data_IF_963937330847
#
_entry.id   IF_963937330847
#
_cell.length_a   1.000
_cell.length_b   1.000
_cell.length_c   1.000
_cell.angle_alpha   90.00
_cell.angle_beta   90.00
_cell.angle_gamma   90.00
#
_symmetry.space_group_name_H-M   'P 1'
#
loop_
_entity.id
_entity.type
_entity.pdbx_description
1 polymer ?
#
# COMPACT_ATOMS: atom_id res chain seq x y z
N UNK A 1 18.54 94.97 -13.20
CA UNK A 1 18.84 94.68 -12.00
C UNK A 1 17.62 94.41 -11.33
N UNK A 2 17.80 93.29 -10.87
CA UNK A 2 16.86 92.55 -9.45
C UNK A 2 16.27 91.45 -10.20
N UNK A 3 16.12 90.74 -9.86
CA UNK A 3 15.28 89.19 -9.69
C UNK A 3 14.77 89.25 -8.63
N UNK A 4 13.27 88.56 -8.72
CA UNK A 4 13.16 87.34 -7.85
C UNK A 4 11.41 86.58 -8.57
N UNK A 5 12.21 85.10 -8.46
CA UNK A 5 11.11 84.04 -8.42
C UNK A 5 10.02 84.42 -7.87
N UNK A 6 8.94 83.68 -8.90
CA UNK A 6 7.43 83.47 -8.55
C UNK A 6 7.60 81.71 -8.54
N UNK A 7 7.95 81.06 -7.43
CA UNK A 7 7.64 79.36 -7.33
C UNK A 7 6.49 79.22 -7.19
N UNK A 8 6.19 78.68 -8.61
CA UNK A 8 4.72 77.41 -9.01
C UNK A 8 4.91 76.55 -7.95
N UNK A 9 3.78 76.49 -7.00
CA UNK A 9 4.20 74.95 -6.47
C UNK A 9 2.51 74.27 -7.53
N UNK A 10 3.48 73.57 -8.31
CA UNK A 10 2.95 72.76 -8.91
C UNK A 10 2.18 71.57 -7.89
N UNK A 11 0.91 71.34 -7.25
CA UNK A 11 0.51 70.68 -6.04
C UNK A 11 0.37 69.11 -7.90
N UNK A 12 1.60 68.55 -7.74
CA UNK A 12 1.70 67.06 -9.32
C UNK A 12 0.90 66.31 -7.64
N UNK A 13 -0.51 66.18 -8.02
CA UNK A 13 -1.08 65.11 -7.44
C UNK A 13 -0.87 64.21 -8.49
N UNK A 14 0.91 63.30 -8.11
CA UNK A 14 0.81 62.02 -8.61
C UNK A 14 -0.18 61.09 -8.02
N UNK A 15 -1.49 60.97 -8.55
CA UNK A 15 -2.17 59.27 -9.18
C UNK A 15 -0.78 58.38 -9.30
N UNK A 16 -0.51 58.07 -7.93
CA UNK A 16 0.54 56.82 -7.75
C UNK A 16 -0.40 55.63 -8.03
N UNK A 17 -1.23 55.31 -9.38
CA UNK A 17 -1.91 54.53 -9.84
C UNK A 17 -0.59 53.37 -9.47
N UNK A 18 -0.24 52.96 -8.34
CA UNK A 18 0.29 51.55 -8.15
C UNK A 18 -0.41 50.88 -9.35
N UNK A 19 -0.17 50.61 -10.43
CA UNK A 19 -0.42 49.45 -10.82
C UNK A 19 0.52 48.08 -9.77
N UNK A 20 -0.17 47.94 -8.92
CA UNK A 20 0.36 46.45 -8.48
C UNK A 20 1.30 46.10 -9.74
N UNK A 21 2.29 45.08 -9.46
CA UNK A 21 3.12 44.23 -10.24
C UNK A 21 1.99 43.20 -10.71
N UNK A 22 2.00 43.12 -12.28
CA UNK A 22 0.86 42.24 -13.17
C UNK A 22 0.46 41.22 -12.41
N UNK A 23 -0.49 41.31 -11.82
CA UNK A 23 -1.06 39.52 -11.26
C UNK A 23 -1.15 39.20 -12.15
N UNK A 24 0.10 38.03 -12.59
CA UNK A 24 -0.19 37.46 -13.88
C UNK A 24 -0.88 36.14 -13.57
N UNK A 25 -2.52 35.70 -13.23
CA UNK A 25 -2.85 34.25 -13.25
C UNK A 25 -2.10 33.47 -13.97
N UNK A 26 -1.24 32.74 -13.88
CA UNK A 26 0.10 31.80 -13.93
C UNK A 26 -0.24 30.82 -14.21
N UNK A 27 -0.30 29.71 -15.26
CA UNK A 27 -0.28 28.37 -15.39
C UNK A 27 0.09 27.43 -13.81
N UNK A 28 -0.63 26.74 -13.28
CA UNK A 28 -0.54 26.20 -11.62
C UNK A 28 -1.71 24.17 -12.01
N UNK A 29 -0.72 23.65 -10.87
CA UNK A 29 -1.52 22.55 -10.90
C UNK A 29 -2.65 22.87 -9.64
N UNK A 30 -3.63 22.09 -10.05
CA UNK A 30 -4.73 22.15 -8.62
C UNK A 30 -4.14 21.31 -8.19
N UNK A 31 -4.59 21.38 -6.27
CA UNK A 31 -3.95 20.75 -5.38
C UNK A 31 -2.46 20.58 -4.69
N UNK A 32 -1.74 20.92 -5.98
CA UNK A 32 -0.09 21.73 -5.68
C UNK A 32 -0.12 22.90 -4.65
N UNK A 33 -0.62 22.66 -3.41
CA UNK A 33 -0.37 24.31 -2.67
C UNK A 33 0.90 24.86 -2.05
N UNK A 34 1.96 23.91 -2.39
CA UNK A 34 3.56 23.81 -1.85
C UNK A 34 4.19 24.24 -3.42
N UNK A 35 3.32 24.51 -4.85
CA UNK A 35 3.94 24.68 -5.43
C UNK A 35 5.73 24.29 -5.73
N UNK A 36 5.33 23.05 -5.25
CA UNK A 36 6.73 21.96 -5.40
C UNK A 36 6.54 21.09 -6.71
N UNK A 37 5.72 20.77 -7.10
CA UNK A 37 5.31 20.79 -8.86
C UNK A 37 4.68 18.86 -8.48
N UNK A 38 4.84 18.69 -6.89
CA UNK A 38 3.73 17.91 -6.56
C UNK A 38 2.76 17.58 -6.19
N UNK A 39 1.62 16.51 -6.22
CA UNK A 39 0.10 16.83 -5.47
C UNK A 39 0.10 15.73 -4.36
N UNK A 40 0.55 15.84 -3.03
CA UNK A 40 0.58 14.54 -2.57
C UNK A 40 0.07 15.33 -0.35
N UNK A 41 0.45 14.50 0.11
CA UNK A 41 0.42 14.69 1.17
C UNK A 41 0.86 15.60 2.40
N UNK A 42 1.92 16.57 2.01
CA UNK A 42 2.34 17.53 2.22
C UNK A 42 1.59 18.96 1.69
N UNK A 43 0.89 19.22 0.30
CA UNK A 43 0.13 19.54 0.15
C UNK A 43 -0.83 19.98 1.22
N UNK A 44 -1.85 18.88 1.95
CA UNK A 44 -2.67 19.00 2.91
C UNK A 44 -2.59 18.99 3.73
N UNK A 45 -1.32 18.88 4.29
CA UNK A 45 -0.66 19.41 5.53
C UNK A 45 -0.77 20.99 5.22
N UNK A 46 -0.29 21.53 4.48
CA UNK A 46 0.18 22.92 4.19
C UNK A 46 -1.08 23.49 4.56
N UNK A 47 -1.91 22.91 3.63
CA UNK A 47 -3.63 23.79 3.98
C UNK A 47 -4.14 23.64 5.33
N UNK A 48 -3.99 22.32 5.55
CA UNK A 48 -4.58 22.32 7.26
C UNK A 48 -3.86 23.07 7.72
N UNK A 49 -2.70 23.62 7.72
CA UNK A 49 -1.84 24.24 8.48
C UNK A 49 -2.29 25.92 7.92
N UNK A 50 -2.76 26.15 6.95
CA UNK A 50 -3.03 27.69 6.78
C UNK A 50 -4.90 27.88 7.01
N UNK A 51 -5.38 26.65 6.87
CA UNK A 51 -7.15 26.91 7.50
C UNK A 51 -6.97 27.03 9.05
N UNK A 52 -5.96 26.57 9.71
CA UNK A 52 -6.23 26.00 11.29
C UNK A 52 -4.79 26.67 12.66
N UNK A 53 -3.81 26.77 11.77
CA UNK A 53 -2.77 27.28 12.94
C UNK A 53 -2.53 28.76 12.03
N UNK A 54 -3.00 29.64 11.42
CA UNK A 54 -2.62 30.68 10.66
C UNK A 54 -1.57 30.57 10.06
N UNK A 55 -0.76 30.00 9.53
CA UNK A 55 0.50 30.13 9.22
C UNK A 55 0.67 30.76 7.74
N UNK A 56 2.03 31.01 7.25
CA UNK A 56 1.90 32.05 6.40
C UNK A 56 1.07 32.38 5.19
N UNK A 57 0.72 33.11 4.30
CA UNK A 57 0.10 33.15 2.98
C UNK A 57 0.56 31.97 2.20
N UNK A 58 -0.81 31.49 1.51
CA UNK A 58 -0.39 30.06 0.77
C UNK A 58 0.25 31.06 -0.69
N UNK A 59 1.23 30.51 -1.49
CA UNK A 59 2.11 30.87 -2.59
C UNK A 59 1.06 30.81 -3.58
N UNK A 60 0.60 29.68 -3.64
CA UNK A 60 -0.27 29.39 -4.79
C UNK A 60 -2.05 29.41 -4.38
N UNK A 61 -3.01 30.73 -4.78
CA UNK A 61 -4.27 30.51 -3.37
C UNK A 61 -5.11 29.46 -4.63
N UNK A 62 -4.82 29.79 -5.66
CA UNK A 62 -5.79 28.86 -6.76
C UNK A 62 -5.46 27.78 -7.30
N UNK A 63 -3.95 26.95 -6.59
CA UNK A 63 -4.09 25.77 -6.31
C UNK A 63 -4.60 25.14 -5.09
N UNK A 64 -4.66 25.40 -4.25
CA UNK A 64 -5.16 25.21 -2.72
C UNK A 64 -6.53 25.24 -2.54
N UNK A 65 -7.35 25.90 -3.51
CA UNK A 65 -8.65 25.92 -3.48
C UNK A 65 -9.17 24.62 -4.77
N UNK A 66 -8.66 23.45 -4.28
CA UNK A 66 -8.79 22.63 -5.17
C UNK A 66 -10.25 22.18 -5.60
N UNK A 67 -11.40 22.58 -5.04
CA UNK A 67 -12.48 22.21 -5.35
C UNK A 67 -12.98 23.47 -6.29
N UNK A 68 -12.51 24.40 -6.51
CA UNK A 68 -12.97 25.82 -7.40
C UNK A 68 -14.04 26.06 -6.63
N UNK A 69 -14.20 26.31 -5.55
CA UNK A 69 -15.68 27.12 -5.42
C UNK A 69 -15.11 28.89 -4.59
N UNK A 70 -14.08 29.28 -5.10
CA UNK A 70 -13.21 30.63 -5.17
C UNK A 70 -13.38 30.80 -3.33
N UNK A 71 -13.20 29.81 -2.61
CA UNK A 71 -12.73 29.73 -1.12
C UNK A 71 -11.73 28.90 -0.72
N UNK A 72 -11.07 28.94 0.35
CA UNK A 72 -10.11 28.69 1.27
C UNK A 72 -11.31 27.52 2.31
N UNK A 73 -11.59 26.16 2.06
CA UNK A 73 -12.07 25.53 2.95
C UNK A 73 -11.39 24.13 3.33
N UNK A 74 -12.39 23.34 4.22
CA UNK A 74 -12.29 22.26 4.41
C UNK A 74 -12.44 21.38 3.07
N UNK A 75 -13.43 21.70 2.37
CA UNK A 75 -13.91 21.30 1.13
C UNK A 75 -12.98 20.75 0.04
N UNK A 76 -11.45 22.14 0.23
CA UNK A 76 -10.10 21.60 -0.30
C UNK A 76 -9.75 20.94 -0.47
N UNK A 77 -9.33 20.30 0.91
CA UNK A 77 -8.83 19.72 1.59
C UNK A 77 -9.16 18.23 0.95
N UNK A 78 -10.44 17.64 1.61
CA UNK A 78 -11.04 17.03 1.02
C UNK A 78 -10.31 16.39 -0.43
N UNK A 79 -11.04 17.20 -1.23
CA UNK A 79 -10.25 17.03 -2.87
C UNK A 79 -9.03 16.64 -2.82
N UNK A 80 -8.38 17.20 -2.17
CA UNK A 80 -6.79 17.30 -2.40
C UNK A 80 -6.28 15.88 -1.64
N UNK A 81 -7.06 15.23 -0.73
CA UNK A 81 -7.18 14.14 0.13
C UNK A 81 -7.60 12.75 -1.37
N UNK A 82 -8.17 12.95 -1.32
CA UNK A 82 -9.04 12.34 -2.34
C UNK A 82 -8.33 11.63 -3.59
N UNK A 83 -7.68 12.64 -4.34
CA UNK A 83 -7.16 13.06 -5.33
C UNK A 83 -5.93 12.33 -5.37
N UNK A 84 -4.68 12.51 -3.91
CA UNK A 84 -3.93 11.69 -3.67
C UNK A 84 -4.38 10.19 -3.13
N UNK A 85 -5.70 9.92 -2.90
CA UNK A 85 -5.75 8.76 -2.33
C UNK A 85 -6.06 7.60 -3.49
N UNK A 86 -6.74 8.67 -4.62
CA UNK A 86 -7.30 7.35 -5.61
C UNK A 86 -8.94 7.89 -6.12
N UNK A 87 -9.17 8.15 -5.18
CA UNK A 87 -10.90 8.24 -5.31
C UNK A 87 -11.62 9.78 -5.64
N UNK A 88 -10.81 10.34 -6.24
CA UNK A 88 -11.36 11.56 -7.19
C UNK A 88 -10.70 11.79 -7.73
N UNK A 89 -10.62 12.90 -8.78
CA UNK A 89 -9.98 13.68 -10.05
C UNK A 89 -9.94 15.01 -9.60
N UNK A 90 -9.01 15.77 -9.73
CA UNK A 90 -9.09 17.31 -9.43
C UNK A 90 -9.71 18.10 -10.76
N UNK A 91 -10.29 18.88 -10.22
CA UNK A 91 -11.45 19.86 -11.41
C UNK A 91 -9.83 20.67 -12.19
N UNK A 92 -10.33 20.59 -13.79
CA UNK A 92 -8.95 21.15 -14.44
C UNK A 92 -8.28 22.80 -13.77
N UNK A 93 -7.12 22.98 -13.63
CA UNK A 93 -6.23 22.17 -14.83
C UNK A 93 -5.79 21.05 -14.32
N UNK A 94 -5.85 20.40 -12.92
CA UNK A 94 -5.77 19.02 -12.63
C UNK A 94 -4.09 18.76 -11.91
N UNK A 95 -3.70 17.90 -12.75
CA UNK A 95 -2.69 17.58 -12.57
C UNK A 95 -1.57 18.17 -13.13
N UNK A 96 -1.58 18.64 -14.31
CA UNK A 96 -0.77 19.03 -15.28
C UNK A 96 -0.95 20.54 -15.30
N UNK A 97 0.19 21.32 -15.89
CA UNK A 97 0.26 22.90 -15.88
C UNK A 97 -0.82 23.12 -16.32
N UNK A 98 -1.49 24.29 -15.94
CA UNK A 98 -2.67 25.00 -16.91
C UNK A 98 -3.41 26.25 -16.41
N UNK A 99 -4.05 27.13 -16.82
CA UNK A 99 -4.74 28.19 -16.53
C UNK A 99 -5.74 27.68 -15.82
N UNK A 100 -6.45 28.76 -15.05
CA UNK A 100 -8.00 28.47 -14.56
C UNK A 100 -8.16 28.62 -15.43
N UNK A 101 -10.03 27.88 -15.76
CA UNK A 101 -10.54 28.09 -16.56
C UNK A 101 -11.93 28.75 -16.18
N UNK A 102 -11.63 28.98 -14.66
CA UNK A 102 -13.11 29.51 -13.82
C UNK A 102 -12.38 30.78 -13.45
N UNK A 103 -11.51 31.79 -13.85
CA UNK A 103 -11.09 32.74 -13.34
C UNK A 103 -11.88 33.84 -12.73
N UNK A 104 -11.25 33.62 -11.08
CA UNK A 104 -11.89 34.53 -9.65
C UNK A 104 -10.99 35.55 -9.36
N UNK A 105 -11.34 35.59 -7.96
CA UNK A 105 -10.41 36.88 -7.62
C UNK A 105 -9.56 36.39 -6.99
N UNK A 106 -8.97 34.99 -6.66
CA UNK A 106 -7.88 34.15 -6.51
C UNK A 106 -7.06 34.17 -7.89
N UNK A 107 -5.51 34.24 -7.55
CA UNK A 107 -4.25 33.99 -8.41
C UNK A 107 -3.50 33.52 -7.98
N UNK A 108 -2.28 32.88 -9.09
CA UNK A 108 -0.95 32.40 -9.13
C UNK A 108 0.32 32.90 -9.15
N UNK A 109 0.69 33.68 -8.53
CA UNK A 109 2.04 34.51 -8.96
C UNK A 109 3.26 33.96 -8.97
N UNK A 110 3.37 32.58 -8.87
CA UNK A 110 4.31 31.48 -9.25
C UNK A 110 4.32 30.79 -10.04
N UNK A 111 5.56 30.79 -10.54
CA UNK A 111 5.08 29.80 -12.18
C UNK A 111 4.75 28.37 -11.61
N UNK A 112 4.18 27.68 -12.54
CA UNK A 112 4.54 26.36 -12.67
C UNK A 112 5.39 25.39 -13.15
N UNK A 113 6.50 25.42 -11.86
CA UNK A 113 7.73 24.94 -11.99
C UNK A 113 7.77 23.25 -12.15
N UNK A 114 8.59 22.74 -12.68
CA UNK A 114 8.84 21.48 -12.94
C UNK A 114 8.60 20.49 -11.29
N UNK A 115 8.60 19.39 -11.49
CA UNK A 115 8.27 18.82 -9.81
C UNK A 115 9.82 18.84 -9.22
N UNK A 116 10.17 18.94 -8.05
CA UNK A 116 11.37 18.93 -7.28
C UNK A 116 11.13 17.72 -6.65
N UNK A 117 12.38 16.99 -7.06
CA UNK A 117 12.19 15.79 -6.33
C UNK A 117 11.92 15.58 -4.74
N UNK A 118 11.42 14.71 -4.30
CA UNK A 118 11.22 14.79 -2.69
C UNK A 118 12.87 14.46 -2.24
N UNK A 119 12.81 15.14 -1.05
CA UNK A 119 14.25 14.88 -0.62
C UNK A 119 14.45 13.38 0.14
N UNK A 120 15.27 12.87 -1.02
CA UNK A 120 15.90 11.15 -0.26
C UNK A 120 16.25 10.97 0.63
N UNK A 121 16.09 10.44 2.05
CA UNK A 121 16.55 10.22 3.56
C UNK A 121 17.13 8.84 3.44
N UNK A 122 18.07 8.17 3.35
CA UNK A 122 18.22 6.98 3.77
C UNK A 122 17.97 6.55 5.31
N UNK A 123 18.02 7.27 5.71
CA UNK A 123 17.71 7.44 7.75
C UNK A 123 16.08 6.72 7.44
N UNK A 124 15.14 6.98 6.81
CA UNK A 124 13.87 6.69 6.65
C UNK A 124 13.71 5.47 5.75
N UNK A 125 13.09 4.44 6.36
CA UNK A 125 12.57 3.17 5.30
C UNK A 125 11.52 2.82 5.72
N UNK A 126 10.92 2.07 4.84
CA UNK A 126 9.50 1.30 4.91
C UNK A 126 10.14 0.28 4.37
N UNK A 127 10.01 -0.96 4.71
CA UNK A 127 10.65 -2.88 4.92
C UNK A 127 9.57 -3.73 5.06
N UNK A 128 9.23 -4.45 3.98
CA UNK A 128 8.36 -6.39 4.23
C UNK A 128 9.28 -6.85 4.43
N UNK A 129 8.84 -7.69 5.36
CA UNK A 129 9.38 -8.63 6.10
C UNK A 129 8.56 -10.02 6.63
N UNK A 130 9.25 -11.31 6.16
CA UNK A 130 8.41 -12.49 6.76
C UNK A 130 7.90 -12.61 8.13
N UNK A 131 6.79 -12.85 8.29
CA UNK A 131 6.23 -12.81 9.60
C UNK A 131 6.23 -14.25 9.99
N UNK A 132 5.13 -15.14 8.79
CA UNK A 132 4.84 -16.54 9.32
C UNK A 132 4.58 -17.10 7.83
N UNK A 133 4.58 -18.36 7.32
CA UNK A 133 4.75 -18.95 6.34
C UNK A 133 4.17 -20.46 7.03
N UNK A 134 3.04 -20.68 6.14
CA UNK A 134 2.07 -21.92 6.51
C UNK A 134 1.63 -22.38 4.93
N UNK A 135 3.03 -22.23 3.99
CA UNK A 135 2.73 -22.93 2.60
C UNK A 135 2.41 -22.13 2.31
N UNK A 136 0.75 -22.49 1.79
CA UNK A 136 -0.58 -21.63 1.00
C UNK A 136 -0.77 -20.30 1.47
N UNK A 137 -0.63 -20.05 2.22
CA UNK A 137 -0.71 -18.58 3.28
C UNK A 137 0.80 -17.65 4.04
N UNK A 138 1.31 -16.65 3.38
CA UNK A 138 2.49 -15.92 4.51
C UNK A 138 1.83 -14.44 4.79
N UNK A 139 1.93 -14.50 5.93
CA UNK A 139 2.19 -13.31 7.06
C UNK A 139 3.19 -11.94 6.40
N UNK A 140 3.11 -10.83 5.83
CA UNK A 140 3.72 -10.15 5.67
C UNK A 140 4.06 -9.15 7.30
N UNK A 141 4.85 -8.55 7.54
CA UNK A 141 4.96 -7.59 8.23
C UNK A 141 5.57 -6.01 7.44
N UNK A 142 4.71 -5.51 7.48
CA UNK A 142 5.11 -4.03 6.72
C UNK A 142 5.75 -2.88 8.38
N UNK A 143 6.96 -2.66 8.20
CA UNK A 143 7.74 -1.90 9.27
C UNK A 143 8.42 -0.47 8.70
N UNK A 144 8.29 0.56 9.49
CA UNK A 144 8.96 1.74 9.17
C UNK A 144 10.07 2.17 10.39
N UNK A 145 11.12 2.67 9.39
CA UNK A 145 11.78 3.75 10.01
C UNK A 145 11.81 4.93 10.12
N UNK A 146 11.22 5.66 10.76
CA UNK A 146 11.61 7.16 10.93
C UNK A 146 12.39 7.75 11.91
N UNK A 147 13.70 8.80 11.87
CA UNK A 147 14.05 9.33 13.12
C UNK A 147 13.40 10.57 13.30
N UNK A 148 12.64 10.91 12.89
CA UNK A 148 11.56 12.45 13.32
C UNK A 148 10.26 11.91 13.21
N UNK A 149 9.20 12.26 14.02
CA UNK A 149 7.96 12.64 13.83
C UNK A 149 7.17 13.22 12.41
N UNK A 150 6.20 12.19 11.85
CA UNK A 150 5.49 12.41 10.55
C UNK A 150 4.35 13.44 11.04
N UNK A 151 3.68 13.74 9.78
CA UNK A 151 2.42 14.47 9.98
C UNK A 151 1.63 13.51 9.37
N UNK A 152 2.15 12.94 8.23
CA UNK A 152 1.51 12.01 7.23
C UNK A 152 2.66 10.94 6.47
N UNK A 153 2.04 9.96 5.64
CA UNK A 153 2.46 9.22 5.14
C UNK A 153 1.69 8.47 4.23
N UNK A 154 1.97 8.32 2.84
CA UNK A 154 1.83 7.44 1.62
C UNK A 154 2.23 6.17 1.37
N UNK A 155 1.78 5.02 0.90
CA UNK A 155 2.55 4.39 -0.12
C UNK A 155 1.85 2.75 -0.47
N UNK A 156 1.99 2.28 -1.26
CA UNK A 156 1.51 1.11 -1.95
C UNK A 156 2.59 -0.09 -1.77
N UNK A 157 2.07 -1.34 -1.39
CA UNK A 157 3.03 -2.41 -1.07
C UNK A 157 2.24 -2.98 -2.28
N UNK A 158 3.31 -3.81 -3.07
CA UNK A 158 3.07 -3.88 -4.68
C UNK A 158 3.70 -5.47 -4.52
N UNK A 159 2.55 -6.45 -5.32
CA UNK A 159 3.21 -8.07 -5.57
C UNK A 159 2.97 -7.98 -7.13
N UNK A 160 3.17 -9.30 -7.49
CA UNK A 160 2.57 -9.93 -8.97
C UNK A 160 1.25 -10.82 -8.40
N UNK A 161 0.18 -10.18 -8.72
CA UNK A 161 -1.10 -10.65 -8.92
C UNK A 161 -1.75 -11.72 -9.60
N UNK A 162 -0.40 -12.45 -10.32
CA UNK A 162 -0.28 -13.74 -10.73
C UNK A 162 -0.10 -14.71 -9.73
N UNK A 163 0.72 -14.90 -8.78
CA UNK A 163 1.26 -15.17 -7.79
C UNK A 163 0.64 -15.03 -6.58
N UNK A 164 0.52 -14.10 -6.22
CA UNK A 164 -0.14 -13.89 -4.43
C UNK A 164 -1.27 -12.51 -4.73
N UNK A 165 -2.19 -13.57 -3.77
CA UNK A 165 -3.52 -11.92 -3.47
C UNK A 165 -3.39 -11.93 -1.96
N UNK A 166 -4.25 -10.83 -1.36
CA UNK A 166 -4.36 -10.23 -0.31
C UNK A 166 -5.53 -10.79 -0.17
N UNK A 167 -5.48 -11.84 1.02
CA UNK A 167 -6.20 -12.02 2.01
C UNK A 167 -7.19 -11.06 2.76
N UNK A 168 -5.89 -10.34 3.45
CA UNK A 168 -6.54 -9.93 4.72
C UNK A 168 -5.41 -8.73 5.26
N UNK A 169 -5.66 -7.15 5.97
CA UNK A 169 -4.70 -6.80 6.11
C UNK A 169 -4.89 -6.49 7.71
N UNK A 170 -4.25 -6.26 8.67
CA UNK A 170 -4.53 -5.77 10.07
C UNK A 170 -3.48 -4.59 10.51
N UNK A 171 -4.13 -3.90 11.40
CA UNK A 171 -3.50 -2.58 12.17
C UNK A 171 -2.46 -3.67 13.30
N UNK A 172 -1.15 -3.46 13.26
CA UNK A 172 -0.15 -4.04 13.98
C UNK A 172 0.26 -2.79 14.98
N UNK A 173 0.06 -1.05 14.41
CA UNK A 173 0.56 -0.27 15.44
C UNK A 173 -0.70 0.38 15.91
N UNK A 174 -0.53 0.71 17.03
CA UNK A 174 -2.31 1.41 18.44
C UNK A 174 -2.24 2.74 18.14
N UNK A 175 -2.63 3.18 17.13
CA UNK A 175 -3.03 4.49 17.23
C UNK A 175 -4.26 5.30 18.29
N UNK A 176 -4.55 3.95 18.87
CA UNK A 176 -5.03 4.76 20.06
C UNK A 176 -4.67 6.13 20.97
N UNK A 177 -3.54 6.08 21.19
CA UNK A 177 -2.84 7.31 21.64
C UNK A 177 -2.48 8.26 20.63
N UNK A 178 -2.68 8.21 19.76
CA UNK A 178 -2.56 9.64 18.17
C UNK A 178 -3.42 8.84 17.87
N UNK A 179 -4.59 9.14 17.33
CA UNK A 179 -5.87 9.23 16.53
C UNK A 179 -5.11 10.20 15.15
N UNK A 180 -5.84 9.08 13.91
CA UNK A 180 -4.86 10.07 12.85
C UNK A 180 -6.30 10.56 12.03
N UNK A 181 -6.32 12.22 11.36
CA UNK A 181 -7.73 12.73 10.96
C UNK A 181 -8.17 11.72 9.90
N UNK A 182 -6.94 11.31 8.97
CA UNK A 182 -7.79 10.00 7.94
C UNK A 182 -6.57 9.27 8.13
N UNK A 183 -7.39 7.99 7.82
CA UNK A 183 -6.41 6.50 7.90
C UNK A 183 -7.32 5.99 6.70
N UNK A 184 -6.68 4.71 5.82
CA UNK A 184 -7.57 4.66 4.98
C UNK A 184 -6.37 3.61 4.06
N UNK A 185 -6.68 2.24 4.24
CA UNK A 185 -6.14 1.16 3.44
C UNK A 185 -7.25 0.70 2.95
N UNK A 186 -6.70 0.02 1.83
CA UNK A 186 -7.29 -0.33 0.18
C UNK A 186 -6.77 -1.52 -0.47
N UNK A 187 -7.33 -2.53 -0.77
CA UNK A 187 -6.85 -3.42 -1.14
C UNK A 187 -7.32 -3.98 -2.74
N UNK A 188 -6.30 -3.79 -3.81
CA UNK A 188 -6.05 -3.78 -4.66
C UNK A 188 -5.90 -5.65 -5.44
N UNK A 189 -6.24 -5.71 -6.57
CA UNK A 189 -5.21 -6.82 -7.03
C UNK A 189 -3.52 -7.09 -7.23
N UNK A 190 -3.16 -5.85 -7.15
CA UNK A 190 -2.01 -5.72 -7.16
C UNK A 190 -0.90 -5.59 -6.43
N UNK A 191 -1.85 -5.36 -5.27
CA UNK A 191 -1.22 -4.48 -3.83
C UNK A 191 -1.94 -4.02 -2.62
N UNK A 192 -1.30 -3.40 -1.74
CA UNK A 192 -2.88 -2.39 -0.67
C UNK A 192 -2.00 -0.96 -0.99
N UNK A 193 -3.00 -0.18 -0.80
CA UNK A 193 -2.48 1.08 -0.48
C UNK A 193 -2.71 1.41 0.27
N UNK A 194 -1.67 2.35 1.23
CA UNK A 194 -2.01 3.12 2.47
C UNK A 194 -1.74 4.40 2.95
N UNK A 195 -3.12 5.15 3.55
CA UNK A 195 -2.55 6.66 3.20
C UNK A 195 -2.93 7.12 4.93
N UNK A 196 -2.33 7.95 5.35
CA UNK A 196 -2.36 8.82 6.80
C UNK A 196 -1.93 9.99 6.96
N UNK A 197 -3.17 10.23 7.27
CA UNK A 197 -2.53 11.65 8.02
C UNK A 197 -2.86 11.97 9.37
N UNK A 198 -1.90 12.20 10.46
CA UNK A 198 -1.85 12.61 11.30
C UNK A 198 -2.73 14.03 11.52
N UNK A 199 -3.18 13.83 13.05
CA UNK A 199 -3.99 14.98 13.57
C UNK A 199 -3.27 16.44 13.91
N UNK A 200 -3.17 16.97 12.51
CA UNK A 200 -2.46 18.87 13.04
C UNK A 200 -3.57 19.48 13.89
N UNK A 201 -5.00 19.08 13.86
CA UNK A 201 -5.87 20.21 14.84
C UNK A 201 -4.96 19.97 16.28
N UNK A 202 -4.33 18.71 16.37
CA UNK A 202 -3.89 18.11 18.16
C UNK A 202 -2.51 18.30 18.04
N UNK A 203 -1.88 18.58 17.28
CA UNK A 203 -0.17 18.40 17.33
C UNK A 203 -0.21 16.91 17.41
N UNK A 204 -0.59 15.89 16.74
CA UNK A 204 -0.67 14.67 16.98
C UNK A 204 0.44 13.97 16.25
N UNK A 205 1.53 13.45 16.23
CA UNK A 205 2.43 13.12 15.18
C UNK A 205 2.63 11.56 15.38
N UNK A 206 2.56 11.48 14.38
CA UNK A 206 3.28 9.84 14.33
C UNK A 206 4.70 9.74 14.77
N UNK A 207 5.08 8.81 15.90
CA UNK A 207 6.24 8.43 16.57
C UNK A 207 7.19 8.55 16.10
N UNK A 208 8.81 8.82 16.17
CA UNK A 208 9.81 8.69 15.74
C UNK A 208 10.25 7.31 15.75
N UNK A 209 10.93 6.27 15.46
CA UNK A 209 11.40 5.25 16.01
C UNK A 209 12.20 4.27 15.07
N UNK A 210 12.30 3.25 15.51
CA UNK A 210 13.06 2.39 14.43
C UNK A 210 11.71 0.91 14.36
N UNK A 211 11.84 0.16 13.51
CA UNK A 211 10.84 -1.32 13.40
C UNK A 211 9.62 -0.77 13.69
N UNK A 212 9.12 -0.08 13.59
CA UNK A 212 7.55 0.32 13.64
C UNK A 212 6.52 -0.67 13.02
N UNK A 213 6.51 -1.39 13.67
CA UNK A 213 5.22 -2.35 13.03
C UNK A 213 4.26 -1.40 12.37
N UNK A 214 3.75 -1.19 11.01
CA UNK A 214 2.71 -0.60 10.78
C UNK A 214 1.09 -1.68 10.72
N UNK A 215 1.19 -2.69 9.71
CA UNK A 215 0.29 -3.55 9.26
C UNK A 215 0.98 -4.91 9.07
N UNK A 216 0.29 -6.05 9.13
CA UNK A 216 0.14 -7.50 8.86
C UNK A 216 -0.44 -7.65 7.74
N UNK A 217 0.47 -7.85 6.21
CA UNK A 217 -0.26 -8.02 5.60
C UNK A 217 -0.33 -9.78 5.15
N UNK A 218 -1.76 -10.57 5.29
CA UNK A 218 -1.70 -11.77 4.96
C UNK A 218 -1.76 -11.73 3.39
N UNK A 219 -1.35 -12.76 2.82
CA UNK A 219 -1.33 -13.49 1.85
C UNK A 219 -1.47 -14.56 1.10
N UNK A 220 -2.48 -14.76 0.11
CA UNK A 220 -2.77 -16.32 -0.78
C UNK A 220 -1.53 -16.50 -1.87
N UNK A 221 -0.97 -17.70 -1.69
CA UNK A 221 -0.15 -18.28 -2.65
C UNK A 221 -0.82 -18.73 -3.70
N UNK A 222 -0.71 -18.54 -5.10
CA UNK A 222 -0.89 -19.66 -6.49
C UNK A 222 -0.08 -20.78 -6.07
N UNK A 223 -0.71 -22.21 -5.52
CA UNK A 223 -0.13 -23.43 -5.70
C UNK A 223 0.74 -23.65 -6.83
N UNK A 224 0.26 -23.20 -8.18
CA UNK A 224 0.48 -23.40 -9.54
C UNK A 224 1.49 -21.91 -9.95
N UNK A 225 1.77 -21.23 -9.21
CA UNK A 225 2.77 -19.86 -10.09
C UNK A 225 3.50 -19.82 -8.65
N UNK A 226 4.32 -20.38 -7.92
CA UNK A 226 4.91 -20.22 -6.64
C UNK A 226 5.96 -18.81 -6.72
N UNK A 227 5.76 -17.89 -5.56
CA UNK A 227 5.82 -16.76 -5.62
C UNK A 227 6.95 -15.97 -5.59
N UNK A 228 7.60 -16.19 -6.88
CA UNK A 228 9.18 -15.63 -7.44
C UNK A 228 9.68 -14.02 -6.84
N UNK A 229 8.29 -13.65 -6.99
CA UNK A 229 8.02 -12.08 -7.14
C UNK A 229 8.57 -11.34 -5.79
N UNK A 230 9.50 -10.24 -6.23
CA UNK A 230 8.91 -9.68 -4.62
C UNK A 230 8.18 -9.02 -4.26
N UNK A 231 8.12 -8.71 -2.82
CA UNK A 231 7.05 -7.84 -2.32
C UNK A 231 7.57 -6.22 -1.80
N UNK A 232 7.14 -5.20 -2.49
CA UNK A 232 7.87 -3.90 -2.18
C UNK A 232 7.19 -3.15 -1.99
N UNK A 233 7.54 -2.13 -1.15
CA UNK A 233 6.93 -0.60 -1.46
C UNK A 233 7.08 -0.04 -2.68
N UNK A 234 5.79 0.53 -3.31
CA UNK A 234 6.03 1.25 -4.29
C UNK A 234 5.05 2.71 -4.73
N UNK A 235 5.29 3.07 -5.47
CA UNK A 235 4.36 4.16 -6.06
C UNK A 235 3.36 4.02 -6.60
N UNK A 236 3.09 2.93 -7.70
CA UNK A 236 2.08 2.96 -8.33
C UNK A 236 1.52 1.60 -8.12
N UNK A 237 0.10 1.93 -8.13
CA UNK A 237 -0.30 -0.11 -8.14
C UNK A 237 -1.36 0.05 -9.43
N UNK A 238 -0.81 -0.61 -10.33
CA UNK A 238 -1.82 -1.26 -11.25
C UNK A 238 -1.67 0.24 -12.62
N UNK A 239 -2.00 0.03 -13.45
CA UNK A 239 -2.65 0.99 -14.35
C UNK A 239 -3.24 2.67 -14.32
N UNK A 240 -3.24 2.65 -12.81
CA UNK A 240 -4.34 3.73 -13.07
C UNK A 240 -4.10 4.26 -11.83
N UNK A 241 -3.77 4.16 -9.93
CA UNK A 241 -4.27 4.55 -8.74
C UNK A 241 -2.48 5.25 -8.62
N UNK A 242 -2.04 6.34 -9.23
CA UNK A 242 -0.84 7.22 -8.32
C UNK A 242 -1.37 7.23 -6.88
N UNK A 243 -0.16 6.53 -5.92
CA UNK A 243 -0.16 6.98 -4.55
C UNK A 243 1.37 6.71 -4.17
N UNK A 244 1.72 8.20 -4.16
CA UNK A 244 3.20 8.30 -3.96
C UNK A 244 3.77 7.35 -2.86
N UNK A 245 4.93 7.12 -3.16
CA UNK A 245 5.91 6.75 -1.75
C UNK A 245 6.32 7.73 -0.86
N UNK A 246 5.80 8.53 0.01
CA UNK A 246 6.09 9.54 0.71
C UNK A 246 5.72 9.43 2.00
N UNK A 247 6.63 10.19 2.96
CA UNK A 247 6.59 10.88 4.30
C UNK A 247 6.56 12.21 4.14
N UNK A 248 5.44 12.62 4.88
CA UNK A 248 5.48 14.02 5.48
C UNK A 248 6.22 14.63 6.94
N UNK A 249 7.39 15.33 6.76
CA UNK A 249 8.14 15.57 8.15
C UNK A 249 7.37 16.23 8.54
N UNK A 250 7.71 16.60 10.01
CA UNK A 250 7.19 17.56 10.73
C UNK A 250 7.01 19.02 10.65
N UNK A 251 8.01 19.21 9.35
CA UNK A 251 7.89 21.10 9.40
C UNK A 251 7.46 20.86 7.41
N UNK A 252 6.80 20.03 7.51
CA UNK A 252 5.58 19.79 6.09
C UNK A 252 6.02 19.87 5.03
N UNK A 253 7.61 18.86 4.80
CA UNK A 253 8.61 18.67 3.83
C UNK A 253 7.56 17.05 3.19
N UNK A 254 7.99 17.36 1.96
CA UNK A 254 8.06 15.72 1.52
C UNK A 254 9.15 14.82 1.62
N UNK A 255 9.31 13.71 1.88
CA UNK A 255 10.74 13.30 2.21
C UNK A 255 10.41 11.69 1.16
N UNK A 256 11.24 11.15 0.24
CA UNK A 256 11.07 9.38 -0.08
C UNK A 256 12.01 8.66 0.84
N UNK A 257 11.20 7.81 1.58
CA UNK A 257 11.72 6.77 1.69
C UNK A 257 12.98 5.92 1.09
N UNK A 258 13.71 5.17 2.24
CA UNK A 258 14.04 4.02 1.10
C UNK A 258 12.97 2.67 1.45
N UNK A 259 12.79 2.24 0.10
CA UNK A 259 11.55 0.93 0.00
C UNK A 259 12.84 -0.28 -0.09
N UNK A 260 12.55 -1.07 1.05
CA UNK A 260 13.23 -2.50 1.30
C UNK A 260 12.29 -3.23 1.19
N UNK A 261 12.31 -4.11 0.20
CA UNK A 261 12.12 -5.59 -0.47
C UNK A 261 11.73 -6.55 0.09
N UNK A 262 10.83 -7.65 0.37
CA UNK A 262 10.89 -9.05 0.20
C UNK A 262 11.55 -9.88 -0.65
N UNK A 263 12.48 -10.46 -0.99
CA UNK A 263 13.03 -10.99 -2.04
C UNK A 263 13.15 -12.54 -1.71
N UNK A 264 12.55 -13.45 -2.65
CA UNK A 264 11.63 -13.72 -2.80
C UNK A 264 10.90 -14.87 -1.80
N UNK A 265 9.41 -14.76 -1.88
CA UNK A 265 8.64 -15.82 -0.93
C UNK A 265 8.83 -17.47 -1.80
N UNK A 266 9.47 -17.96 -1.62
CA UNK A 266 9.80 -19.33 -1.96
C UNK A 266 8.95 -20.34 -0.72
N UNK A 267 7.53 -20.08 -1.24
CA UNK A 267 6.72 -20.92 -1.11
C UNK A 267 6.55 -22.18 -2.12
N UNK A 268 7.79 -23.12 -1.73
CA UNK A 268 7.55 -24.10 -2.57
C UNK A 268 6.26 -25.04 -2.47
N UNK A 269 5.38 -24.72 -3.19
CA UNK A 269 3.89 -25.55 -3.02
C UNK A 269 4.32 -27.10 -2.71
N UNK A 270 4.47 -27.57 -1.02
CA UNK A 270 4.73 -29.00 -1.11
C UNK A 270 4.28 -29.76 -2.14
N UNK A 271 5.21 -30.22 -3.00
CA UNK A 271 4.84 -31.36 -4.08
C UNK A 271 4.81 -32.75 -3.71
N UNK A 272 3.38 -33.19 -3.30
CA UNK A 272 3.10 -34.63 -3.10
C UNK A 272 2.51 -35.31 -4.33
N UNK A 273 2.37 -36.70 -3.83
CA UNK A 273 1.08 -37.62 -4.51
C UNK A 273 0.31 -38.10 -3.52
N UNK A 274 -1.03 -37.58 -3.51
CA UNK A 274 -2.01 -38.19 -2.72
C UNK A 274 -2.16 -39.81 -2.70
N UNK A 275 -2.05 -40.71 -0.77
CA UNK A 275 -1.36 -41.93 -0.91
C UNK A 275 -0.53 -42.25 -0.46
N UNK A 276 0.88 -41.43 -0.73
CA UNK A 276 1.82 -41.42 -0.38
C UNK A 276 2.07 -41.18 1.20
N UNK A 277 1.27 -41.52 2.25
CA UNK A 277 0.89 -42.04 3.58
C UNK A 277 2.53 -41.91 4.48
N UNK A 278 3.28 -42.75 4.21
CA UNK A 278 4.72 -43.04 4.56
C UNK A 278 5.72 -42.21 4.30
N UNK A 279 5.61 -41.77 2.93
CA UNK A 279 6.94 -40.95 2.30
C UNK A 279 7.96 -41.76 1.98
N UNK A 280 7.29 -42.88 1.39
CA UNK A 280 8.35 -43.91 0.55
C UNK A 280 8.30 -44.12 -0.94
N UNK A 281 7.41 -42.99 -1.23
CA UNK A 281 7.55 -42.89 -2.93
C UNK A 281 6.66 -43.76 -3.48
N UNK A 282 5.59 -44.88 -2.74
CA UNK A 282 5.51 -46.17 -3.14
C UNK A 282 3.53 -45.59 -2.91
N UNK A 283 2.82 -46.18 -4.18
CA UNK A 283 1.54 -46.50 -3.32
C UNK A 283 0.99 -47.77 -3.29
N UNK A 284 0.70 -48.60 -2.26
CA UNK A 284 0.22 -49.71 -1.83
C UNK A 284 -0.08 -49.48 -0.10
N UNK A 285 -0.18 -50.82 -0.19
CA UNK A 285 -1.19 -50.96 1.17
C UNK A 285 -0.37 -50.80 2.78
N UNK A 286 0.86 -50.51 2.70
CA UNK A 286 1.67 -50.43 3.20
C UNK A 286 1.24 -48.50 3.95
N UNK A 287 0.60 -47.67 2.73
CA UNK A 287 -0.14 -46.26 3.20
C UNK A 287 -1.01 -46.04 4.18
N UNK A 288 -1.79 -47.03 3.49
CA UNK A 288 -3.24 -47.39 4.59
C UNK A 288 -3.01 -47.67 5.92
N UNK A 289 -1.44 -48.59 6.04
CA UNK A 289 -1.30 -49.16 7.39
C UNK A 289 -1.13 -47.72 8.04
N UNK A 290 -0.13 -47.42 7.44
CA UNK A 290 0.57 -46.10 8.19
C UNK A 290 -0.43 -45.19 8.75
N UNK A 291 -1.88 -44.49 7.43
CA UNK A 291 -2.98 -43.79 7.98
C UNK A 291 -3.51 -44.35 8.75
N UNK A 292 -4.02 -45.46 8.91
CA UNK A 292 -4.50 -46.43 10.28
C UNK A 292 -3.89 -46.28 11.35
N UNK A 293 -2.73 -46.42 11.26
CA UNK A 293 -1.41 -45.72 12.43
C UNK A 293 -1.46 -44.31 12.40
N UNK A 294 -1.36 -43.28 12.35
CA UNK A 294 -2.05 -42.21 12.45
C UNK A 294 -3.40 -42.06 13.00
N UNK A 295 -4.61 -42.57 12.59
CA UNK A 295 -5.31 -42.51 13.12
C UNK A 295 -5.75 -43.31 14.27
N UNK A 296 -5.31 -43.74 15.02
CA UNK A 296 -5.40 -45.34 15.72
C UNK A 296 -4.75 -45.54 16.84
N UNK A 297 -3.22 -44.80 16.70
CA UNK A 297 -2.24 -45.59 16.90
C UNK A 297 -1.09 -44.46 16.89
N UNK A 298 -1.13 -43.86 18.71
CA UNK A 298 0.13 -42.78 19.10
C UNK A 298 1.21 -43.61 19.06
N UNK A 299 2.70 -42.92 18.74
CA UNK A 299 2.68 -41.70 18.18
C UNK A 299 3.74 -41.47 16.62
N UNK A 300 2.22 -41.80 15.71
CA UNK A 300 2.72 -42.20 14.25
C UNK A 300 2.45 -40.33 13.88
N UNK A 301 3.50 -39.63 13.58
CA UNK A 301 3.50 -38.60 12.61
C UNK A 301 3.11 -38.76 11.03
N UNK A 302 2.35 -38.16 10.04
CA UNK A 302 2.40 -37.83 8.99
C UNK A 302 3.31 -37.06 8.34
N UNK A 303 4.23 -38.10 7.14
CA UNK A 303 5.34 -36.95 6.43
C UNK A 303 4.64 -35.38 5.86
N UNK A 304 3.18 -35.82 5.11
CA UNK A 304 2.35 -34.86 4.53
C UNK A 304 0.80 -35.30 4.93
N UNK A 305 0.39 -34.15 5.40
CA UNK A 305 -1.10 -34.19 6.02
C UNK A 305 -2.00 -34.46 4.46
N UNK A 306 -1.93 -33.44 3.49
CA UNK A 306 -2.39 -33.62 2.34
C UNK A 306 -2.53 -35.21 1.31
N UNK A 307 -0.90 -35.52 1.64
CA UNK A 307 -0.94 -37.03 0.78
C UNK A 307 -1.66 -38.29 1.35
N UNK A 308 -2.24 -37.67 3.08
CA UNK A 308 -2.97 -38.74 3.78
C UNK A 308 -4.89 -38.51 3.95
N UNK A 309 -5.02 -37.22 3.74
CA UNK A 309 -6.56 -36.90 2.90
C UNK A 309 -6.62 -37.43 1.52
N UNK A 310 -7.39 -38.68 1.57
CA UNK A 310 -7.59 -39.65 0.28
C UNK A 310 -8.62 -38.32 -0.73
N UNK A 311 -9.59 -38.12 -0.42
CA UNK A 311 -10.65 -37.68 -0.78
C UNK A 311 -10.97 -36.06 -0.85
N UNK A 312 -9.92 -35.49 -0.38
CA UNK A 312 -9.66 -33.84 -0.20
C UNK A 312 -10.94 -33.34 -0.04
N UNK A 313 -11.01 -33.58 1.47
CA UNK A 313 -12.40 -33.00 2.10
C UNK A 313 -11.72 -31.85 3.22
N UNK A 314 -10.40 -31.88 3.66
CA UNK A 314 -9.73 -31.26 4.37
C UNK A 314 -9.90 -31.88 5.66
N UNK A 315 -10.20 -33.32 5.57
CA UNK A 315 -10.17 -33.87 7.00
C UNK A 315 -9.47 -35.01 7.13
N UNK A 316 -8.86 -35.45 7.97
CA UNK A 316 -8.03 -36.76 8.27
C UNK A 316 -8.55 -37.55 9.35
N UNK A 317 -9.41 -38.15 8.69
CA UNK A 317 -10.53 -39.41 9.33
C UNK A 317 -10.46 -41.24 8.37
N UNK A 318 -11.16 -41.72 9.38
CA UNK A 318 -11.43 -43.01 8.54
C UNK A 318 -12.42 -43.44 6.70
N UNK A 319 -12.67 -42.37 6.52
CA UNK A 319 -13.27 -42.13 5.30
C UNK A 319 -11.94 -42.35 3.83
N UNK A 320 -10.74 -41.44 4.45
CA UNK A 320 -9.59 -41.67 4.06
C UNK A 320 -8.79 -43.33 3.37
N UNK A 321 -8.69 -44.13 4.54
CA UNK A 321 -7.90 -45.13 4.47
C UNK A 321 -9.00 -46.20 3.62
N UNK A 322 -10.58 -46.01 4.19
CA UNK A 322 -11.58 -46.50 2.93
C UNK A 322 -11.58 -46.15 1.54
N UNK A 323 -11.56 -45.00 1.18
CA UNK A 323 -11.04 -44.65 -0.12
C UNK A 323 -9.89 -45.43 -0.65
N UNK A 324 -8.79 -45.17 0.26
CA UNK A 324 -7.03 -45.69 -0.40
C UNK A 324 -8.03 -47.40 -0.71
N UNK A 325 -8.65 -47.81 0.11
CA UNK A 325 -8.33 -49.50 -0.02
C UNK A 325 -9.51 -49.95 -1.24
N UNK A 326 -10.35 -49.13 -1.09
CA UNK A 326 -11.30 -49.30 -2.24
C UNK A 326 -10.59 -49.46 -3.47
N UNK A 327 -10.02 -48.02 -3.93
CA UNK A 327 -9.20 -48.01 -5.05
C UNK A 327 -8.05 -49.32 -5.40
N UNK A 328 -7.59 -49.76 -4.30
CA UNK A 328 -6.57 -50.75 -4.19
C UNK A 328 -7.17 -52.06 -4.71
N UNK A 329 -8.35 -52.56 -3.97
CA UNK A 329 -8.98 -53.80 -3.98
C UNK A 329 -10.51 -53.97 -4.87
N UNK A 330 -11.35 -52.69 -4.50
CA UNK A 330 -12.20 -52.84 -4.88
C UNK A 330 -12.87 -52.42 -6.25
N UNK A 331 -11.92 -51.53 -6.89
CA UNK A 331 -12.39 -50.62 -8.19
C UNK A 331 -13.15 -49.56 -7.82
N UNK A 332 -12.87 -48.92 -6.78
CA UNK A 332 -12.97 -47.34 -6.45
C UNK A 332 -12.47 -46.34 -6.94
N UNK A 333 -12.69 -45.30 -6.94
CA UNK A 333 -12.52 -44.07 -7.49
C UNK A 333 -11.44 -43.97 -7.30
N UNK A 334 -9.77 -43.35 -8.24
CA UNK A 334 -8.44 -42.79 -7.68
C UNK A 334 -8.63 -41.82 -6.61
N UNK A 335 -7.58 -41.60 -6.06
CA UNK A 335 -7.75 -40.80 -5.24
C UNK A 335 -7.79 -39.39 -5.71
N UNK A 336 -7.79 -38.51 -5.08
CA UNK A 336 -7.78 -36.74 -5.89
C UNK A 336 -6.73 -36.44 -6.46
N UNK A 337 -6.59 -35.58 -6.81
CA UNK A 337 -5.44 -35.37 -7.70
C UNK A 337 -4.54 -34.29 -6.88
N UNK A 338 -3.57 -33.94 -6.40
CA UNK A 338 -2.14 -34.94 -7.29
C UNK A 338 -2.42 -36.45 -6.67
N UNK A 339 -2.01 -36.97 -8.01
CA UNK A 339 -2.39 -38.80 -7.43
C UNK A 339 -0.95 -39.43 -8.51
N UNK A 340 -1.11 -41.14 -8.21
CA UNK A 340 -0.22 -41.69 -9.03
C UNK A 340 -0.94 -41.77 -10.73
N UNK A 341 -1.78 -41.02 -10.93
CA UNK A 341 -2.22 -40.77 -12.45
C UNK A 341 -1.82 -39.43 -13.10
N UNK A 342 -2.08 -37.96 -12.36
CA UNK A 342 -1.66 -36.84 -12.75
C UNK A 342 -0.80 -36.76 -12.45
N UNK A 343 0.68 -38.01 -11.42
CA UNK A 343 1.57 -37.77 -10.91
C UNK A 343 1.54 -36.22 -9.73
N UNK A 344 3.10 -36.40 -9.36
CA UNK A 344 3.57 -35.56 -8.40
C UNK A 344 2.79 -33.91 -8.63
N UNK A 345 2.04 -33.30 -7.62
CA UNK A 345 2.32 -31.72 -7.92
C UNK A 345 1.26 -30.89 -6.15
N UNK A 346 1.13 -29.86 -6.25
CA UNK A 346 0.65 -29.04 -5.28
C UNK A 346 -1.10 -29.44 -5.28
N UNK A 347 -1.38 -29.52 -3.84
CA UNK A 347 -2.78 -29.28 -3.65
C UNK A 347 -3.82 -28.26 -4.63
N UNK A 348 -4.24 -28.87 -5.27
CA UNK A 348 -5.71 -28.00 -5.75
C UNK A 348 -6.75 -27.29 -5.20
N UNK A 349 -6.95 -27.78 -3.99
CA UNK A 349 -7.84 -27.38 -2.83
C UNK A 349 -7.25 -26.24 -1.54
N UNK A 350 -7.27 -25.21 -2.22
CA UNK A 350 -6.55 -24.43 -1.35
C UNK A 350 -7.50 -23.34 -0.17
N UNK A 351 -8.64 -23.93 0.49
CA UNK A 351 -9.26 -23.82 1.43
C UNK A 351 -9.40 -25.23 2.78
N UNK A 352 -8.11 -25.39 2.68
CA UNK A 352 -8.20 -27.21 3.47
C UNK A 352 -6.82 -26.51 4.84
N UNK A 353 -7.20 -26.83 6.02
CA UNK A 353 -6.20 -26.68 6.95
C UNK A 353 -5.13 -27.54 7.15
N UNK A 354 -4.46 -28.55 6.65
CA UNK A 354 -4.00 -29.40 6.08
C UNK A 354 -2.97 -29.31 5.64
N UNK A 355 -1.48 -29.78 5.32
CA UNK A 355 -0.25 -28.81 4.70
C UNK A 355 0.98 -30.15 4.80
N UNK A 356 2.00 -30.20 3.92
CA UNK A 356 3.11 -30.94 4.04
C UNK A 356 4.47 -29.99 4.82
N UNK A 357 5.05 -30.17 5.54
CA UNK A 357 6.16 -29.83 5.94
C UNK A 357 7.86 -30.05 4.76
N UNK A 358 7.02 -30.81 4.07
CA UNK A 358 7.85 -30.53 2.51
C UNK A 358 7.66 -31.30 1.53
N UNK A 359 7.77 -31.28 -0.13
CA UNK A 359 7.44 -31.94 -0.96
C UNK A 359 7.91 -33.51 -0.72
N UNK A 360 6.87 -34.64 -1.18
CA UNK A 360 7.22 -35.88 -0.65
C UNK A 360 7.39 -36.88 -1.82
N UNK A 361 7.62 -36.09 -2.99
CA UNK A 361 7.72 -36.17 -4.34
C UNK A 361 9.26 -37.36 -4.53
N UNK A 362 9.35 -37.95 -4.93
CA UNK A 362 11.05 -38.85 -5.68
C UNK A 362 11.69 -38.29 -6.52
#
# INVERSE_FOLDING_TARGET
MKYSLVLFLFVSFCCLDSVSAQQTNGEFRRGDCLVDGHIDMADAVHLIDFLFNSTGPLDCPDACDANDDAVHDVGDLIVIVNSVTGFATLPAPGTTCGFDPTDDALFCDVPCDPPIDPVTSPDHSIEVSLENDQGTSVTMAVTMDTPDPLLAFTFGICHDSNQLSVLSVTEAIDFSQNLPDFSEVTLLSDGVTVAVLMSALNALLFPAGSGLELFDIEYQVDPLNPATSSICPCDILGPGVPLPLQLVSQTGTSILPSAICYDPIIVDPAFFTRGDCNGDGGFNVADAVYLLGYLFVSPTVLPCEDASDINDDGGLDISDPVNFLAYLFAGGAPPAVPNQISGCGADPTTNDPLGCDGGTCP
#
